data_IF_985579699420
#
_entry.id   IF_985579699420
#
_cell.length_a   1.000
_cell.length_b   1.000
_cell.length_c   1.000
_cell.angle_alpha   90.00
_cell.angle_beta   90.00
_cell.angle_gamma   90.00
#
_symmetry.space_group_name_H-M   'P 1'
#
loop_
_entity.id
_entity.type
_entity.pdbx_description
1 polymer ?
#
# COMPACT_ATOMS: atom_id res chain seq x y z
N UNK A 1 40.44 13.26 -11.03
CA UNK A 1 39.21 13.17 -10.95
C UNK A 1 39.00 14.72 -9.95
N UNK A 2 38.80 16.11 -11.19
CA UNK A 2 38.46 17.57 -10.31
C UNK A 2 37.36 17.61 -9.75
N UNK A 3 37.65 18.10 -8.53
CA UNK A 3 36.13 18.37 -7.07
C UNK A 3 35.95 19.85 -7.57
N UNK A 4 34.84 20.13 -8.02
CA UNK A 4 34.44 21.66 -8.00
C UNK A 4 34.39 22.14 -6.31
N UNK A 5 34.25 23.09 -6.66
CA UNK A 5 33.95 23.72 -4.97
C UNK A 5 32.28 23.84 -4.64
N UNK A 6 31.54 23.48 -5.61
CA UNK A 6 30.07 23.44 -5.26
C UNK A 6 30.21 21.90 -4.76
N UNK A 7 30.81 20.58 -5.95
CA UNK A 7 30.56 19.43 -5.34
C UNK A 7 31.16 19.39 -3.65
N UNK A 8 32.46 20.14 -3.88
CA UNK A 8 32.61 19.93 -2.07
C UNK A 8 31.52 20.79 -0.92
N UNK A 9 30.83 21.26 -1.01
CA UNK A 9 29.75 21.70 -0.42
C UNK A 9 28.68 20.77 -0.63
N UNK A 10 28.08 20.11 -1.50
CA UNK A 10 27.31 19.29 -1.31
C UNK A 10 27.74 18.18 -0.85
N UNK A 11 28.98 17.30 -0.90
CA UNK A 11 29.43 16.51 -0.40
C UNK A 11 29.70 16.82 1.41
N UNK A 12 29.96 17.83 1.62
CA UNK A 12 30.37 18.09 3.26
C UNK A 12 29.15 18.30 3.67
N UNK A 13 28.13 18.71 3.28
CA UNK A 13 26.92 18.93 3.85
C UNK A 13 25.74 17.62 3.74
N UNK A 14 25.67 16.81 2.59
CA UNK A 14 25.21 15.68 2.86
C UNK A 14 26.31 14.35 3.91
N UNK A 15 27.67 14.63 4.47
CA UNK A 15 28.35 14.28 5.27
C UNK A 15 27.57 14.19 6.49
N UNK A 16 27.37 15.62 7.04
CA UNK A 16 27.10 16.47 8.10
C UNK A 16 25.21 15.98 8.53
N UNK A 17 24.94 16.28 7.17
CA UNK A 17 23.38 15.56 7.49
C UNK A 17 23.80 14.05 7.85
N UNK A 18 24.06 13.44 7.12
CA UNK A 18 23.84 12.10 7.26
C UNK A 18 24.19 11.00 8.45
N UNK A 19 24.99 11.67 9.22
CA UNK A 19 25.64 11.72 10.63
C UNK A 19 25.03 12.19 11.41
N UNK A 20 24.32 13.19 11.30
CA UNK A 20 23.28 13.89 12.06
C UNK A 20 22.32 12.94 12.25
N UNK A 21 21.73 12.26 10.99
CA UNK A 21 20.24 11.75 11.37
C UNK A 21 20.82 10.19 11.52
N UNK A 22 22.09 9.69 11.44
CA UNK A 22 22.18 8.58 12.01
C UNK A 22 22.75 8.77 13.48
N UNK A 23 23.21 9.65 13.86
CA UNK A 23 23.54 9.93 15.76
C UNK A 23 22.32 9.90 16.05
N UNK A 24 20.84 10.91 15.23
CA UNK A 24 19.90 10.92 15.91
C UNK A 24 18.90 9.76 15.66
N UNK A 25 19.65 8.44 15.66
CA UNK A 25 18.77 7.15 15.62
C UNK A 25 17.68 7.00 13.89
N UNK A 26 18.19 7.79 13.00
CA UNK A 26 16.56 7.52 12.09
C UNK A 26 17.90 6.71 10.96
N UNK A 27 17.78 5.53 11.33
CA UNK A 27 18.09 4.44 10.10
C UNK A 27 16.69 4.03 9.55
N UNK A 28 17.04 4.04 8.48
CA UNK A 28 16.58 3.80 7.45
C UNK A 28 16.42 1.97 6.63
N UNK A 29 17.76 1.31 7.55
CA UNK A 29 18.33 0.02 6.68
C UNK A 29 17.07 -0.86 7.41
N UNK A 30 16.22 -0.82 8.59
CA UNK A 30 14.99 -1.66 9.07
C UNK A 30 13.46 -1.08 8.31
N UNK A 31 13.48 0.05 7.61
CA UNK A 31 12.15 0.51 7.33
C UNK A 31 12.29 0.10 5.41
N UNK A 32 13.67 -0.40 4.82
CA UNK A 32 13.53 -0.36 3.52
C UNK A 32 13.22 -2.10 3.80
N UNK A 33 13.96 -2.96 4.96
CA UNK A 33 13.68 -4.59 5.26
C UNK A 33 11.67 -4.83 5.37
N UNK A 34 11.02 -3.30 6.01
CA UNK A 34 9.82 -4.09 6.17
C UNK A 34 8.86 -3.27 4.78
N UNK A 35 9.64 -2.30 4.14
CA UNK A 35 8.88 -2.00 3.03
C UNK A 35 8.30 -2.80 1.80
N UNK A 36 7.32 -4.20 1.77
CA UNK A 36 6.90 -4.47 1.00
C UNK A 36 5.75 -4.16 0.07
N UNK A 37 6.41 -3.98 -0.93
CA UNK A 37 4.92 -3.96 -2.06
C UNK A 37 3.88 -4.40 -1.71
N UNK A 38 3.18 -3.07 -1.60
CA UNK A 38 1.34 -3.68 -2.07
C UNK A 38 1.60 -4.84 -2.65
N UNK A 39 0.17 -5.56 -1.98
CA UNK A 39 -0.37 -7.11 -2.29
C UNK A 39 -0.95 -6.89 -3.27
N UNK A 40 -1.55 -5.32 -3.65
CA UNK A 40 -2.77 -4.99 -4.76
C UNK A 40 -1.94 -4.32 -5.72
N UNK A 41 -0.58 -4.01 -5.75
CA UNK A 41 0.32 -3.23 -6.70
C UNK A 41 0.15 -3.03 -8.62
N UNK A 42 -0.45 -4.72 -9.16
CA UNK A 42 -0.98 -5.12 -9.85
C UNK A 42 -2.25 -5.81 -10.33
N UNK A 43 -2.77 -5.50 -9.30
CA UNK A 43 -4.21 -6.34 -9.19
C UNK A 43 -5.45 -5.49 -10.24
N UNK A 44 -6.61 -6.20 -10.82
CA UNK A 44 -7.38 -5.13 -11.89
C UNK A 44 -8.49 -4.66 -10.35
N UNK A 45 -8.73 -3.77 -10.58
CA UNK A 45 -9.83 -3.28 -9.44
C UNK A 45 -11.25 -3.79 -10.16
N UNK A 46 -12.36 -4.05 -9.28
CA UNK A 46 -13.73 -4.10 -9.79
C UNK A 46 -14.71 -4.10 -8.89
N UNK A 47 -15.77 -3.45 -8.50
CA UNK A 47 -16.65 -2.72 -7.72
C UNK A 47 -17.62 -4.40 -7.65
N UNK A 48 -18.33 -4.59 -6.64
CA UNK A 48 -19.35 -5.83 -6.62
C UNK A 48 -20.24 -5.08 -5.31
N UNK A 49 -21.33 -5.96 -5.27
CA UNK A 49 -22.35 -5.67 -3.77
C UNK A 49 -22.29 -6.79 -2.80
N UNK A 50 -21.66 -6.89 -1.70
CA UNK A 50 -21.74 -7.83 -0.77
C UNK A 50 -23.66 -8.73 -0.80
N UNK A 51 -22.60 -10.08 -0.94
CA UNK A 51 -24.14 -10.66 -1.18
C UNK A 51 -24.09 -11.21 0.22
N UNK A 52 -24.02 -11.01 1.22
CA UNK A 52 -24.53 -11.52 2.61
C UNK A 52 -26.08 -11.09 2.92
N UNK A 53 -26.42 -10.26 3.13
CA UNK A 53 -26.91 -9.20 3.62
C UNK A 53 -28.03 -8.71 2.59
N UNK A 54 -29.11 -7.95 3.35
CA UNK A 54 -30.11 -6.52 2.48
C UNK A 54 -29.83 -5.44 3.17
N UNK A 55 -28.50 -5.06 3.70
CA UNK A 55 -27.80 -3.90 3.35
C UNK A 55 -26.92 -3.22 2.21
N UNK A 56 -26.84 -4.32 1.18
CA UNK A 56 -25.84 -3.88 0.00
C UNK A 56 -24.86 -3.20 0.18
N UNK A 57 -23.59 -3.31 1.26
CA UNK A 57 -22.52 -2.82 0.90
C UNK A 57 -21.84 -2.84 0.02
N UNK A 58 -20.93 -2.30 -0.87
CA UNK A 58 -20.13 -1.93 -1.53
C UNK A 58 -18.97 -2.46 -1.53
N UNK A 59 -18.27 -3.39 -2.18
CA UNK A 59 -17.21 -4.00 -2.28
C UNK A 59 -16.37 -3.72 -3.24
N UNK A 60 -15.16 -3.33 -3.10
CA UNK A 60 -13.22 -3.44 -4.01
C UNK A 60 -13.10 -4.67 -4.20
N UNK A 61 -12.79 -5.65 -5.07
CA UNK A 61 -12.68 -6.67 -5.50
C UNK A 61 -11.19 -6.36 -6.70
N UNK A 62 -10.02 -6.90 -5.80
CA UNK A 62 -8.90 -6.91 -6.39
C UNK A 62 -8.33 -8.56 -7.11
N UNK A 63 -8.55 -8.42 -8.56
CA UNK A 63 -8.30 -9.61 -9.33
C UNK A 63 -6.32 -10.08 -9.64
N UNK A 64 -5.99 -10.67 -9.90
CA UNK A 64 -4.47 -10.81 -10.22
C UNK A 64 -4.77 -10.44 -12.12
N UNK A 65 -4.12 -9.66 -12.47
CA UNK A 65 -3.50 -9.81 -14.04
C UNK A 65 -2.82 -10.36 -14.19
N UNK A 66 -2.68 -11.34 -13.90
CA UNK A 66 -2.14 -12.61 -14.65
C UNK A 66 -3.05 -13.61 -15.63
N UNK A 67 -4.33 -13.04 -15.43
CA UNK A 67 -5.11 -13.71 -16.54
C UNK A 67 -5.89 -14.74 -15.77
N UNK A 68 -5.40 -15.52 -14.67
CA UNK A 68 -5.94 -16.27 -13.90
C UNK A 68 -7.16 -16.00 -13.36
N UNK A 69 -7.72 -14.82 -13.79
CA UNK A 69 -8.54 -14.53 -12.98
C UNK A 69 -8.58 -14.71 -10.66
N UNK A 70 -7.73 -15.14 -10.65
CA UNK A 70 -7.94 -15.17 -8.93
C UNK A 70 -7.90 -13.95 -8.14
N UNK A 71 -8.61 -13.90 -7.35
CA UNK A 71 -9.35 -13.07 -6.33
C UNK A 71 -7.97 -12.96 -5.34
N UNK A 72 -6.97 -11.77 -5.15
CA UNK A 72 -6.05 -11.15 -4.29
C UNK A 72 -6.47 -10.94 -3.16
N UNK A 73 -7.61 -10.20 -3.06
CA UNK A 73 -8.14 -9.01 -1.82
C UNK A 73 -9.45 -8.93 -2.17
N UNK A 74 -10.53 -8.99 -1.20
CA UNK A 74 -11.61 -7.89 -1.46
C UNK A 74 -11.88 -6.90 0.21
N UNK A 75 -12.46 -5.39 -0.21
CA UNK A 75 -12.02 -4.54 0.89
C UNK A 75 -13.56 -3.73 0.43
N UNK A 76 -13.70 -2.81 1.39
CA UNK A 76 -15.35 -1.81 1.19
C UNK A 76 -15.06 -0.87 -0.12
N UNK A 77 -15.81 -0.52 -0.74
CA UNK A 77 -15.90 0.68 -1.30
C UNK A 77 -16.01 1.69 -0.58
N UNK A 78 -14.85 3.06 -0.88
CA UNK A 78 -15.04 3.93 0.17
C UNK A 78 -16.03 5.07 -0.88
N UNK A 79 -16.32 5.29 -2.09
CA UNK A 79 -17.09 5.35 -2.76
C UNK A 79 -18.68 5.24 -2.53
N UNK A 80 -18.79 3.93 -1.78
CA UNK A 80 -20.64 3.77 -1.93
C UNK A 80 -21.00 4.45 -0.90
N UNK A 81 -22.24 4.54 -0.96
CA UNK A 81 -22.97 5.86 0.06
C UNK A 81 -23.75 5.00 0.87
N UNK A 82 -23.84 3.55 1.16
CA UNK A 82 -24.70 3.19 2.28
C UNK A 82 -23.49 2.40 3.34
N UNK A 83 -22.39 2.40 2.65
CA UNK A 83 -21.23 1.47 3.49
C UNK A 83 -19.96 2.79 4.23
N UNK A 84 -19.28 3.51 2.61
CA UNK A 84 -18.37 4.78 2.60
C UNK A 84 -16.80 3.71 3.32
N UNK A 85 -16.56 2.25 2.79
CA UNK A 85 -15.52 1.68 3.01
C UNK A 85 -15.47 0.87 4.33
N UNK A 86 -16.79 1.10 4.78
CA UNK A 86 -16.99 -0.04 6.07
C UNK A 86 -17.51 -1.40 5.93
N UNK A 87 -17.26 -2.31 6.26
CA UNK A 87 -17.23 -3.59 6.06
C UNK A 87 -17.70 -4.56 7.22
N UNK A 88 -18.91 -5.40 7.60
CA UNK A 88 -18.82 -6.34 9.09
C UNK A 88 -18.09 -7.31 8.57
N UNK A 89 -17.64 -8.18 9.91
CA UNK A 89 -17.07 -9.49 9.44
C UNK A 89 -17.14 -10.04 8.36
N UNK A 90 -18.06 -10.56 8.12
CA UNK A 90 -19.16 -11.74 7.09
C UNK A 90 -18.31 -10.96 5.94
N UNK A 91 -18.60 -9.95 6.03
CA UNK A 91 -18.41 -9.05 4.27
C UNK A 91 -16.52 -8.99 4.12
N UNK A 92 -15.80 -8.47 4.85
CA UNK A 92 -14.75 -8.24 5.13
C UNK A 92 -14.01 -9.84 4.98
N UNK A 93 -14.38 -10.19 5.31
CA UNK A 93 -14.18 -12.03 5.36
C UNK A 93 -14.54 -12.69 3.60
N UNK A 94 -15.12 -11.82 2.76
CA UNK A 94 -15.53 -12.33 1.70
C UNK A 94 -14.55 -13.11 0.78
N UNK A 95 -13.36 -12.53 0.64
CA UNK A 95 -11.91 -12.98 0.17
C UNK A 95 -11.97 -14.48 0.71
N UNK A 96 -11.88 -14.99 2.10
CA UNK A 96 -11.98 -16.25 2.40
C UNK A 96 -12.65 -17.64 2.08
N UNK A 97 -13.91 -16.47 1.41
CA UNK A 97 -15.03 -17.49 0.83
C UNK A 97 -14.90 -18.11 -0.49
N UNK A 98 -14.05 -17.36 -1.66
CA UNK A 98 -13.83 -17.58 -3.12
C UNK A 98 -12.36 -18.35 -2.88
#
# INVERSE_FOLDING_TARGET
>A
MQITRRDFMKISGAAVGGLALGGLGFDLAPVEAQAQTLKIRWAKETTTICPYCAVGCGIIVHTARDGSGKIINTEGDPDHPINQGSLCAKGAALYQWV
#
